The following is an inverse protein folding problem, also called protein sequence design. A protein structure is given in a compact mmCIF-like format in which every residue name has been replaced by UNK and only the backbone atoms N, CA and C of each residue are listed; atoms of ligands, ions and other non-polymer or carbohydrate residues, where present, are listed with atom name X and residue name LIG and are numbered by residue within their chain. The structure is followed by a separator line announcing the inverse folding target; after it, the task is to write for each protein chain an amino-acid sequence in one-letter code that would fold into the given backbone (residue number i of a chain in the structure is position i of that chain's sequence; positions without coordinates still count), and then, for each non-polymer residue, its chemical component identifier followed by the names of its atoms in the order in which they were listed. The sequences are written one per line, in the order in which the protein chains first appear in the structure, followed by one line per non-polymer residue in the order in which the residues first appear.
data_IF_876873778251
#
_entry.id   IF_876873778251
#
_cell.length_a   1.000
_cell.length_b   1.000
_cell.length_c   1.000
_cell.angle_alpha   90.00
_cell.angle_beta   90.00
_cell.angle_gamma   90.00
#
_symmetry.space_group_name_H-M   'P 1'
#
loop_
_entity.id
_entity.type
_entity.pdbx_description
1 polymer ?
#
# COMPACT_ATOMS: atom_id res chain seq x y z
N UNK A 1 -4.53 -46.02 14.54
CA UNK A 1 -5.40 -44.96 13.66
C UNK A 1 -5.20 -43.79 14.88
N UNK A 2 -5.12 -42.71 14.38
CA UNK A 2 -5.14 -41.57 15.51
C UNK A 2 -6.44 -40.82 15.31
N UNK A 3 -7.48 -41.05 16.70
CA UNK A 3 -8.62 -40.56 16.44
C UNK A 3 -8.90 -38.63 17.24
N UNK A 4 -9.21 -38.29 15.92
CA UNK A 4 -8.88 -36.84 16.05
C UNK A 4 -10.22 -35.91 17.06
N UNK A 5 -11.00 -37.14 17.59
CA UNK A 5 -11.70 -36.75 18.58
C UNK A 5 -11.24 -36.63 20.05
N UNK A 6 -9.40 -37.19 20.52
CA UNK A 6 -8.83 -36.74 21.45
C UNK A 6 -8.30 -35.88 21.41
N UNK A 7 -7.76 -35.36 19.71
CA UNK A 7 -6.58 -33.91 19.90
C UNK A 7 -7.17 -32.92 20.68
N UNK A 8 -8.61 -32.80 21.30
CA UNK A 8 -8.44 -31.23 22.21
C UNK A 8 -7.85 -31.27 23.00
N UNK A 9 -8.08 -32.44 23.48
CA UNK A 9 -7.46 -32.89 25.18
C UNK A 9 -6.36 -33.00 25.32
N UNK A 10 -5.74 -34.08 23.98
CA UNK A 10 -4.45 -34.19 23.78
C UNK A 10 -3.46 -32.71 23.71
N UNK A 11 -4.02 -31.66 22.80
CA UNK A 11 -3.69 -30.31 22.77
C UNK A 11 -3.46 -29.44 24.28
N UNK A 12 -4.34 -29.77 25.63
CA UNK A 12 -4.37 -29.37 26.31
C UNK A 12 -3.59 -30.03 27.55
N UNK A 13 -3.14 -31.39 27.17
CA UNK A 13 -2.51 -31.77 28.43
C UNK A 13 -0.70 -31.65 28.25
N UNK A 14 0.28 -31.41 29.06
CA UNK A 14 1.59 -31.24 28.95
C UNK A 14 2.68 -32.45 28.29
N UNK A 15 2.39 -32.31 27.08
CA UNK A 15 2.93 -33.06 25.83
C UNK A 15 4.36 -33.22 25.66
N UNK A 16 5.34 -33.90 26.10
CA UNK A 16 6.90 -33.68 25.33
C UNK A 16 6.70 -32.78 23.74
N UNK A 17 8.05 -31.88 24.16
CA UNK A 17 8.23 -31.06 23.04
C UNK A 17 8.16 -32.06 21.33
N UNK A 18 9.06 -33.32 21.60
CA UNK A 18 8.83 -33.83 20.09
C UNK A 18 7.59 -34.31 20.05
N UNK A 19 6.84 -34.91 20.94
CA UNK A 19 5.65 -35.51 20.43
C UNK A 19 4.08 -34.27 20.15
N UNK A 20 4.60 -33.25 20.71
CA UNK A 20 3.74 -32.06 20.62
C UNK A 20 3.83 -31.43 18.92
N UNK A 21 5.40 -31.32 18.39
CA UNK A 21 5.63 -31.14 17.42
C UNK A 21 5.03 -32.13 15.93
N UNK A 22 5.56 -33.39 16.07
CA UNK A 22 5.14 -34.43 15.30
C UNK A 22 3.00 -34.20 15.36
N UNK A 23 2.63 -34.26 16.31
CA UNK A 23 1.01 -33.88 16.26
C UNK A 23 0.34 -32.73 15.70
N UNK A 24 1.34 -31.68 15.85
CA UNK A 24 1.08 -30.49 15.04
C UNK A 24 1.61 -30.38 13.63
N UNK A 25 2.35 -31.46 13.11
CA UNK A 25 2.70 -31.52 11.57
C UNK A 25 2.00 -32.28 10.77
N UNK A 26 0.68 -33.48 11.74
CA UNK A 26 0.14 -34.29 11.04
C UNK A 26 -1.11 -33.44 10.76
N UNK A 27 -1.56 -32.61 11.90
CA UNK A 27 -2.91 -31.35 11.49
C UNK A 27 -3.51 -31.32 10.32
N UNK A 28 -4.26 -31.66 9.65
CA UNK A 28 -4.52 -30.70 8.39
C UNK A 28 -5.86 -30.24 7.92
N UNK A 29 -6.48 -29.80 9.57
CA UNK A 29 -7.64 -28.78 9.65
C UNK A 29 -7.72 -27.42 10.56
N UNK A 30 -8.02 -26.73 11.08
CA UNK A 30 -7.51 -25.59 11.98
C UNK A 30 -8.62 -25.38 12.67
N UNK A 31 -9.76 -25.55 12.46
CA UNK A 31 -11.25 -25.99 13.76
C UNK A 31 -10.78 -26.93 14.64
N UNK A 32 -9.63 -26.61 15.02
CA UNK A 32 -9.47 -27.50 16.72
C UNK A 32 -9.42 -26.26 18.07
N UNK A 33 -9.99 -26.78 19.33
CA UNK A 33 -9.66 -25.21 20.35
C UNK A 33 -8.43 -25.77 20.88
N UNK A 34 -7.87 -24.82 21.41
CA UNK A 34 -7.16 -24.31 21.86
C UNK A 34 -5.20 -24.30 20.78
N UNK A 35 -5.37 -24.59 19.57
CA UNK A 35 -5.05 -24.52 18.61
C UNK A 35 -3.12 -23.95 18.94
N UNK A 36 -4.12 -22.02 18.88
CA UNK A 36 -3.10 -21.48 18.86
C UNK A 36 -2.05 -21.41 19.93
N UNK A 37 -2.66 -21.80 21.34
CA UNK A 37 -1.79 -21.71 22.80
C UNK A 37 -0.95 -23.08 22.33
N UNK A 38 -1.33 -24.21 21.63
CA UNK A 38 -0.28 -25.42 21.37
C UNK A 38 0.99 -25.20 20.29
N UNK A 39 0.31 -24.21 19.46
CA UNK A 39 1.96 -23.70 18.55
C UNK A 39 2.64 -23.06 19.36
N UNK A 40 1.95 -21.84 19.87
CA UNK A 40 2.94 -21.35 20.66
C UNK A 40 3.77 -21.99 21.84
N UNK A 41 3.24 -22.94 22.60
CA UNK A 41 3.68 -23.89 22.88
C UNK A 41 4.85 -24.41 22.39
N UNK A 42 4.56 -25.02 21.08
CA UNK A 42 5.44 -25.39 20.07
C UNK A 42 7.13 -24.80 19.28
N UNK A 43 6.44 -23.33 19.44
CA UNK A 43 7.64 -22.25 19.30
C UNK A 43 8.10 -21.66 20.20
N UNK A 44 8.09 -22.19 21.39
CA UNK A 44 8.99 -22.03 22.53
C UNK A 44 10.22 -22.82 23.44
N UNK A 45 9.63 -24.26 22.00
CA UNK A 45 10.45 -25.24 22.22
C UNK A 45 11.96 -24.94 22.32
N UNK A 46 12.93 -25.74 22.19
CA UNK A 46 14.39 -25.85 21.68
C UNK A 46 14.14 -26.46 20.30
N UNK A 47 13.56 -27.44 20.44
CA UNK A 47 13.48 -28.36 18.83
C UNK A 47 12.72 -27.24 17.56
N UNK A 48 12.09 -26.34 18.19
CA UNK A 48 11.36 -25.55 17.42
C UNK A 48 12.05 -25.07 16.43
N UNK A 49 11.68 -25.32 14.76
CA UNK A 49 12.00 -24.33 13.81
C UNK A 49 11.23 -23.01 12.72
N UNK A 50 10.51 -22.52 14.47
CA UNK A 50 9.69 -21.00 13.91
C UNK A 50 8.49 -21.25 13.46
N UNK A 51 7.60 -20.17 13.19
CA UNK A 51 6.71 -20.20 13.09
C UNK A 51 6.73 -20.05 11.21
N UNK A 52 5.72 -21.03 10.55
CA UNK A 52 5.87 -21.16 8.97
C UNK A 52 6.56 -22.63 8.75
N UNK A 53 7.22 -23.25 9.89
CA UNK A 53 7.89 -24.66 9.44
C UNK A 53 6.95 -25.63 9.38
N UNK A 54 5.85 -25.73 9.83
CA UNK A 54 4.96 -26.78 10.16
C UNK A 54 3.32 -26.46 9.41
N UNK A 55 3.21 -27.56 8.91
CA UNK A 55 2.04 -27.52 7.63
C UNK A 55 0.62 -26.78 8.30
N UNK A 56 0.61 -27.25 9.37
CA UNK A 56 -0.77 -26.62 10.38
C UNK A 56 -0.91 -25.19 10.45
N UNK A 57 0.59 -24.09 10.32
CA UNK A 57 1.23 -23.13 10.46
C UNK A 57 -0.12 -22.00 9.05
N UNK A 58 0.31 -22.63 7.88
CA UNK A 58 -0.29 -22.08 6.58
C UNK A 58 -1.96 -22.85 6.54
N UNK A 59 -2.57 -23.36 7.52
CA UNK A 59 -3.63 -23.84 7.52
C UNK A 59 -4.51 -22.61 8.11
N UNK A 60 -3.95 -21.90 9.23
CA UNK A 60 -4.54 -21.25 10.47
C UNK A 60 -5.39 -19.96 9.64
N UNK A 61 -6.58 -19.70 10.67
CA UNK A 61 -7.53 -18.99 10.51
C UNK A 61 -7.33 -17.13 10.70
N UNK A 62 -7.57 -16.39 10.04
CA UNK A 62 -7.73 -14.96 10.75
C UNK A 62 -7.63 -14.89 12.21
N UNK A 63 -9.05 -15.14 12.95
CA UNK A 63 -9.15 -15.07 14.51
C UNK A 63 -7.89 -16.22 15.13
N UNK A 64 -7.43 -16.93 14.85
CA UNK A 64 -6.40 -18.35 15.23
C UNK A 64 -4.93 -17.39 14.85
N UNK A 65 -4.75 -16.97 13.83
CA UNK A 65 -3.80 -15.78 13.83
C UNK A 65 -3.62 -14.69 14.73
N UNK A 66 -4.70 -14.16 14.83
CA UNK A 66 -4.67 -12.72 15.41
C UNK A 66 -4.65 -13.22 16.72
N UNK A 67 -5.21 -14.59 17.65
CA UNK A 67 -4.41 -14.93 19.08
C UNK A 67 -3.17 -15.25 18.87
N UNK A 68 -2.38 -15.84 18.06
CA UNK A 68 -1.20 -16.00 18.05
C UNK A 68 -0.72 -14.87 18.18
N UNK A 69 -0.93 -13.87 17.58
CA UNK A 69 -0.10 -12.30 17.63
C UNK A 69 -0.39 -11.72 18.94
N UNK A 70 -1.46 -12.04 19.83
CA UNK A 70 -2.07 -11.57 21.12
C UNK A 70 -1.11 -12.35 22.26
N UNK A 71 -0.84 -13.95 22.24
CA UNK A 71 0.39 -14.75 22.90
C UNK A 71 1.17 -14.47 22.48
N UNK A 72 1.86 -14.27 21.50
CA UNK A 72 3.30 -14.09 21.29
C UNK A 72 3.12 -12.68 20.23
N UNK A 73 3.87 -11.62 20.68
CA UNK A 73 3.77 -10.69 20.07
C UNK A 73 4.81 -10.58 18.63
N UNK A 74 5.77 -10.74 19.64
CA UNK A 74 6.78 -11.20 18.17
C UNK A 74 6.95 -11.79 17.27
N UNK A 75 5.70 -12.36 17.17
CA UNK A 75 5.22 -13.15 16.03
C UNK A 75 4.94 -11.97 14.89
N UNK A 76 4.50 -11.03 15.01
CA UNK A 76 4.49 -9.54 13.90
C UNK A 76 5.65 -9.19 13.68
N UNK A 77 7.00 -9.64 14.02
CA UNK A 77 8.51 -8.93 13.54
C UNK A 77 8.96 -10.04 12.31
N UNK A 78 8.20 -11.14 12.10
CA UNK A 78 8.50 -12.16 11.46
C UNK A 78 7.51 -12.34 10.39
N UNK A 79 8.86 -12.59 8.85
CA UNK A 79 8.02 -12.13 7.69
C UNK A 79 7.27 -13.70 6.93
N UNK A 80 7.79 -14.78 8.04
CA UNK A 80 7.07 -15.89 7.91
C UNK A 80 5.16 -15.62 8.31
N UNK A 81 5.45 -15.31 9.60
CA UNK A 81 4.07 -14.93 10.43
C UNK A 81 3.32 -14.07 9.34
N UNK A 82 3.86 -13.22 8.95
CA UNK A 82 2.98 -11.63 7.64
C UNK A 82 2.50 -12.38 6.40
N UNK A 83 3.94 -13.46 5.90
CA UNK A 83 3.00 -13.99 4.85
C UNK A 83 2.18 -14.91 4.82
N UNK A 84 1.67 -15.29 5.84
CA UNK A 84 0.52 -16.06 6.12
C UNK A 84 -0.93 -15.19 6.24
N UNK A 85 -0.67 -14.49 7.74
CA UNK A 85 -2.02 -13.42 7.83
C UNK A 85 -1.75 -12.74 7.17
N UNK A 86 -1.22 -11.90 6.04
CA UNK A 86 -1.74 -11.07 4.95
C UNK A 86 -2.98 -11.82 4.22
N UNK A 87 -2.72 -13.04 3.72
CA UNK A 87 -3.71 -13.10 2.58
C UNK A 87 -5.18 -13.71 3.31
N UNK A 88 -4.86 -14.01 4.61
CA UNK A 88 -6.23 -14.04 5.36
C UNK A 88 -6.90 -12.43 5.55
N UNK A 89 -6.75 -11.57 4.84
CA UNK A 89 -6.82 -10.10 5.15
C UNK A 89 -7.84 -10.15 3.80
N UNK A 90 -7.70 -10.38 2.89
CA UNK A 90 -7.97 -10.41 1.08
C UNK A 90 -9.69 -10.46 1.03
N UNK A 91 -10.39 -9.81 0.69
CA UNK A 91 -11.69 -9.93 0.60
C UNK A 91 -12.06 -11.26 -0.26
N UNK A 92 -12.34 -12.42 0.28
CA UNK A 92 -12.41 -13.61 -0.22
C UNK A 92 -13.50 -13.74 -1.78
N UNK A 93 -14.68 -12.81 -1.44
CA UNK A 93 -15.89 -13.07 -1.90
C UNK A 93 -16.13 -12.71 -3.28
N UNK A 94 -15.12 -11.57 -3.86
CA UNK A 94 -15.11 -11.19 -4.76
C UNK A 94 -13.96 -11.35 -6.06
N UNK A 95 -14.77 -10.87 -7.01
CA UNK A 95 -13.73 -10.99 -8.54
C UNK A 95 -13.31 -9.72 -8.23
N UNK A 96 -12.11 -9.21 -8.84
CA UNK A 96 -11.61 -7.39 -8.90
C UNK A 96 -11.91 -7.04 -7.95
N UNK A 97 -11.93 -6.90 -6.29
CA UNK A 97 -12.26 -6.47 -5.54
C UNK A 97 -11.57 -5.04 -5.00
N UNK A 98 -9.95 -5.07 -6.11
CA UNK A 98 -8.74 -3.94 -6.45
C UNK A 98 -9.67 -3.31 -7.46
N UNK A 99 -10.66 -3.41 -7.87
CA UNK A 99 -11.05 -2.24 -8.67
C UNK A 99 -12.39 -1.43 -8.16
N UNK A 100 -12.77 -1.96 -7.57
CA UNK A 100 -13.93 -1.45 -6.53
C UNK A 100 -13.14 -0.64 -5.37
N UNK A 101 -13.35 0.59 -5.87
CA UNK A 101 -12.98 1.71 -4.32
C UNK A 101 -13.80 1.04 -3.23
N UNK A 102 -14.75 0.84 -2.82
CA UNK A 102 -15.17 0.53 -1.49
C UNK A 102 -14.57 -0.37 -1.16
N UNK A 103 -14.10 -1.90 -1.52
CA UNK A 103 -13.62 -3.03 -1.35
C UNK A 103 -12.26 -2.64 -0.96
N UNK A 104 -11.55 -2.21 -2.12
CA UNK A 104 -9.98 -1.82 -1.90
C UNK A 104 -9.74 -0.68 -0.76
N UNK A 105 -10.66 0.12 -0.09
CA UNK A 105 -10.70 0.60 0.91
C UNK A 105 -10.47 -0.27 2.29
N UNK A 106 -11.95 -0.68 2.29
CA UNK A 106 -12.23 -1.77 3.10
C UNK A 106 -10.60 -2.62 3.92
N UNK A 107 -10.09 -3.01 2.47
CA UNK A 107 -8.75 -4.16 2.44
C UNK A 107 -7.89 -3.39 2.87
N UNK A 108 -7.55 -1.74 2.19
CA UNK A 108 -6.67 -1.71 2.76
C UNK A 108 -6.82 -0.86 3.93
N UNK A 109 -7.68 -0.60 4.65
CA UNK A 109 -8.30 -0.36 6.06
C UNK A 109 -7.51 -1.06 6.97
N UNK A 110 -8.35 -2.39 6.98
CA UNK A 110 -7.30 -4.05 7.63
C UNK A 110 -6.15 -3.98 7.57
N UNK A 111 -5.45 -4.28 6.51
CA UNK A 111 -4.01 -3.67 6.33
C UNK A 111 -3.38 -2.55 7.36
N UNK A 112 -3.71 -1.41 7.06
CA UNK A 112 -3.84 -0.61 8.16
C UNK A 112 -3.64 -0.80 9.55
N UNK A 113 -4.13 -1.50 9.95
CA UNK A 113 -4.94 -1.57 11.31
C UNK A 113 -3.85 -2.56 11.39
N UNK A 114 -3.05 -3.54 10.73
CA UNK A 114 -2.69 -4.73 11.10
C UNK A 114 -1.21 -3.87 10.81
N UNK A 115 -0.54 -2.88 10.19
CA UNK A 115 0.66 -2.24 10.35
C UNK A 115 0.90 -1.28 11.15
N UNK A 116 -0.13 -0.77 11.84
CA UNK A 116 0.03 -0.02 13.25
C UNK A 116 0.68 -0.92 14.40
N UNK A 117 0.94 -2.09 14.31
CA UNK A 117 1.26 -2.62 15.35
C UNK A 117 2.59 -3.60 14.82
N UNK A 118 2.88 -2.99 13.96
CA UNK A 118 4.50 -3.35 13.42
C UNK A 118 5.44 -2.69 14.01
N UNK A 119 6.29 -2.93 13.83
CA UNK A 119 7.86 -3.06 14.42
C UNK A 119 8.26 -2.05 13.21
N UNK A 120 9.57 -1.03 13.87
CA UNK A 120 10.29 -0.30 12.04
C UNK A 120 10.75 -1.58 11.17
N UNK A 121 11.39 -2.60 11.53
CA UNK A 121 11.93 -3.57 10.84
C UNK A 121 10.73 -3.48 9.49
N UNK A 122 9.59 -3.71 9.70
CA UNK A 122 8.46 -3.49 8.52
C UNK A 122 8.15 -2.45 7.84
N UNK A 123 9.05 -1.45 8.04
CA UNK A 123 8.35 -0.16 7.38
C UNK A 123 8.63 -0.51 5.86
N UNK A 124 8.84 -1.30 5.35
CA UNK A 124 8.69 -1.60 3.60
C UNK A 124 7.21 -2.11 3.22
N UNK A 125 6.42 -2.97 4.35
CA UNK A 125 5.22 -3.50 4.42
C UNK A 125 4.20 -2.17 4.72
N UNK A 126 4.95 -1.11 6.06
CA UNK A 126 4.05 -0.42 6.21
C UNK A 126 4.02 0.56 4.61
N UNK A 127 5.19 0.77 4.27
CA UNK A 127 4.90 1.87 3.00
C UNK A 127 4.51 1.51 2.11
N UNK A 128 4.20 0.20 1.68
CA UNK A 128 3.53 -0.66 0.46
C UNK A 128 1.87 -0.21 0.79
N UNK A 129 1.38 0.02 2.02
CA UNK A 129 0.01 -0.18 2.19
C UNK A 129 -0.76 1.11 2.60
N UNK A 130 0.48 2.17 3.04
CA UNK A 130 0.50 3.74 2.69
C UNK A 130 0.95 4.04 1.19
N UNK A 131 1.58 3.35 0.39
CA UNK A 131 1.03 3.95 -1.43
C UNK A 131 0.06 3.61 -1.96
N UNK A 132 -0.36 2.20 -1.43
CA UNK A 132 -1.90 2.15 -2.29
C UNK A 132 -3.24 2.55 -1.48
N UNK A 133 -3.05 3.16 -0.22
CA UNK A 133 -3.91 4.16 0.38
C UNK A 133 -3.93 5.35 -0.49
N UNK A 134 -2.67 6.31 -0.59
CA UNK A 134 -2.76 7.60 -1.01
C UNK A 134 -2.95 7.28 -2.62
N UNK A 135 -2.58 6.17 -3.27
CA UNK A 135 -3.14 5.89 -4.92
C UNK A 135 -4.29 5.93 -4.55
N UNK A 136 -5.30 5.03 -3.67
CA UNK A 136 -6.61 5.61 -3.92
C UNK A 136 -7.12 6.91 -3.66
N UNK A 137 -6.99 7.51 -2.37
CA UNK A 137 -7.21 8.89 -2.26
C UNK A 137 -7.23 9.71 -3.19
N UNK A 138 -5.92 9.67 -4.49
CA UNK A 138 -5.27 10.29 -5.70
C UNK A 138 -7.30 10.06 -6.38
N UNK A 139 -7.32 8.92 -6.72
CA UNK A 139 -7.83 8.26 -7.51
C UNK A 139 -9.55 8.05 -7.38
N UNK A 140 -10.15 8.97 -5.48
CA UNK A 140 -11.66 9.47 -5.50
C UNK A 140 -11.44 10.93 -5.43
N UNK A 141 -10.26 11.68 -5.70
CA UNK A 141 -10.08 13.10 -5.44
C UNK A 141 -10.34 13.27 -4.00
N UNK A 142 -9.77 12.54 -2.94
CA UNK A 142 -9.75 13.05 -1.09
C UNK A 142 -8.35 12.70 -0.85
N UNK A 143 -7.23 13.63 -1.20
CA UNK A 143 -6.07 13.40 -1.01
C UNK A 143 -6.28 13.67 0.73
N UNK A 144 -5.65 13.08 1.18
CA UNK A 144 -5.40 13.02 2.85
C UNK A 144 -3.85 13.01 3.50
N UNK A 145 -3.37 14.69 3.47
CA UNK A 145 -2.56 15.17 3.89
C UNK A 145 -1.26 14.35 5.38
N UNK A 146 -2.19 13.72 6.30
CA UNK A 146 -2.09 13.25 7.43
C UNK A 146 -1.41 11.98 7.11
N UNK A 147 -2.25 11.07 6.17
CA UNK A 147 -1.88 10.01 5.74
C UNK A 147 -0.32 10.20 4.46
N UNK A 148 -0.35 10.96 3.77
CA UNK A 148 0.81 11.32 3.13
C UNK A 148 2.07 11.88 4.43
N UNK A 149 2.13 12.73 5.24
CA UNK A 149 2.64 12.86 6.38
C UNK A 149 3.89 11.38 6.55
N UNK A 150 2.63 10.86 7.15
CA UNK A 150 2.90 9.30 7.74
C UNK A 150 3.59 8.52 6.85
N UNK A 151 3.62 8.68 5.44
CA UNK A 151 4.14 7.81 4.28
C UNK A 151 5.95 8.59 4.01
N UNK A 152 6.00 10.25 4.46
CA UNK A 152 7.37 10.65 3.84
C UNK A 152 8.06 10.41 5.19
N UNK A 153 7.40 10.25 6.64
CA UNK A 153 8.65 9.83 7.37
C UNK A 153 9.40 8.57 7.71
N UNK A 154 8.42 7.31 6.48
CA UNK A 154 8.70 6.39 6.29
C UNK A 154 10.68 6.53 5.49
N UNK A 155 11.46 5.83 6.31
CA UNK A 155 12.81 6.12 5.66
C UNK A 155 13.09 5.35 4.08
N UNK A 156 13.08 6.09 2.93
CA UNK A 156 13.30 6.18 1.96
C UNK A 156 14.48 6.41 0.96
N UNK A 157 15.39 5.47 0.55
CA UNK A 157 16.36 5.63 -0.09
C UNK A 157 16.50 6.23 -1.78
N UNK A 158 15.79 7.49 -2.39
CA UNK A 158 15.16 8.02 -2.91
C UNK A 158 15.85 9.12 -3.02
N UNK A 159 15.95 9.57 -4.82
CA UNK A 159 16.59 10.63 -5.15
C UNK A 159 15.90 12.07 -4.42
N UNK A 160 14.95 12.53 -3.93
CA UNK A 160 14.37 13.55 -3.59
C UNK A 160 14.04 13.48 -2.39
N UNK A 161 14.50 12.63 -1.60
CA UNK A 161 14.75 12.43 0.12
C UNK A 161 15.54 13.65 0.28
N UNK A 162 15.25 14.40 1.56
CA UNK A 162 16.55 15.04 2.41
C UNK A 162 17.30 14.43 2.64
N UNK A 163 18.68 14.80 2.54
CA UNK A 163 19.86 14.50 2.94
C UNK A 163 20.06 13.95 4.38
N UNK A 164 19.42 15.22 4.77
CA UNK A 164 19.52 15.27 6.38
C UNK A 164 18.93 14.51 7.41
N UNK A 165 17.88 14.18 6.45
CA UNK A 165 16.73 12.78 7.26
C UNK A 165 17.33 12.04 7.17
N UNK A 166 17.97 11.22 5.75
CA UNK A 166 18.10 10.00 5.42
C UNK A 166 19.53 9.61 6.51
N UNK A 167 20.43 10.83 6.57
CA UNK A 167 21.57 10.77 7.87
C UNK A 167 21.24 10.41 9.33
N UNK A 168 20.01 10.53 9.63
CA UNK A 168 19.56 10.38 11.04
C UNK A 168 18.83 9.09 11.13
N UNK A 169 18.99 8.44 10.10
CA UNK A 169 18.70 6.65 10.11
C UNK A 169 19.67 5.61 10.62
N UNK A 170 19.77 5.53 11.97
CA UNK A 170 20.48 4.63 12.74
C UNK A 170 20.73 3.48 12.25
N UNK A 171 19.49 3.02 11.75
CA UNK A 171 19.26 1.37 11.71
C UNK A 171 19.02 0.92 10.33
N UNK A 172 19.80 0.36 9.09
CA UNK A 172 19.74 0.01 8.29
C UNK A 172 18.55 -0.79 7.26
N UNK A 173 18.08 -1.50 8.74
CA UNK A 173 16.98 -2.71 8.49
C UNK A 173 15.69 -1.63 8.71
N UNK A 174 15.81 -0.50 8.93
CA UNK A 174 14.68 0.30 8.74
C UNK A 174 14.11 1.08 8.00
N UNK A 175 14.88 0.86 6.83
CA UNK A 175 14.86 1.52 5.38
C UNK A 175 14.00 0.89 4.76
N UNK A 176 12.96 1.76 3.93
CA UNK A 176 12.46 1.15 3.34
C UNK A 176 12.55 0.13 1.89
N UNK A 177 12.26 -0.86 1.54
CA UNK A 177 12.56 -1.61 0.15
C UNK A 177 11.40 -1.33 -0.79
N UNK A 178 11.31 -0.35 -1.72
CA UNK A 178 10.06 -0.35 -2.58
C UNK A 178 10.15 -1.36 -3.21
N UNK A 179 10.91 -2.32 -3.79
CA UNK A 179 10.69 -3.22 -4.52
C UNK A 179 10.39 -4.23 -3.79
N UNK A 180 10.13 -4.70 -2.86
CA UNK A 180 9.41 -6.11 -2.29
C UNK A 180 8.27 -6.14 -2.33
N UNK A 181 8.00 -7.27 -2.75
CA UNK A 181 6.71 -7.84 -2.81
C UNK A 181 6.04 -8.13 -1.33
N UNK A 182 4.62 -8.05 -1.55
CA UNK A 182 4.01 -8.68 -0.25
C UNK A 182 2.62 -9.89 -0.79
N UNK A 183 2.36 -10.31 0.11
CA UNK A 183 1.40 -11.47 -0.04
C UNK A 183 -0.12 -10.51 -0.21
N UNK A 184 -0.15 -9.48 -0.53
CA UNK A 184 -1.78 -8.41 -0.54
C UNK A 184 -1.98 -8.93 -2.19
N UNK A 185 -1.55 -9.18 -3.05
CA UNK A 185 -2.29 -8.89 -4.36
C UNK A 185 -2.13 -8.15 -5.30
N UNK A 186 -1.45 -6.72 -4.38
CA UNK A 186 -1.35 -5.52 -4.83
C UNK A 186 0.51 -5.29 -5.44
N UNK A 187 0.59 -4.62 -6.46
CA UNK A 187 1.73 -4.50 -7.14
C UNK A 187 2.88 -3.90 -5.68
N UNK A 188 4.16 -3.98 -6.15
CA UNK A 188 5.44 -3.27 -5.46
C UNK A 188 5.26 -2.25 -6.17
N UNK A 189 5.44 -1.11 -4.89
CA UNK A 189 5.57 0.30 -4.73
C UNK A 189 6.51 0.02 -6.46
N UNK A 190 8.01 -0.04 -6.13
CA UNK A 190 8.59 0.16 -7.20
C UNK A 190 9.32 1.59 -7.27
N UNK A 191 8.90 2.52 -8.42
CA UNK A 191 9.33 3.87 -8.32
C UNK A 191 7.95 4.76 -8.00
N UNK A 192 8.47 5.75 -6.32
CA UNK A 192 7.22 6.27 -5.86
C UNK A 192 7.34 7.49 -6.24
N UNK A 193 7.94 8.19 -7.00
CA UNK A 193 8.19 9.61 -7.35
C UNK A 193 6.67 9.99 -8.01
N UNK A 194 6.21 9.21 -8.76
CA UNK A 194 5.20 9.74 -9.34
C UNK A 194 3.99 10.00 -8.79
N UNK A 195 3.65 9.20 -7.90
CA UNK A 195 2.77 8.90 -6.69
C UNK A 195 2.95 10.48 -5.66
N UNK A 196 4.25 10.61 -5.12
CA UNK A 196 4.68 11.70 -4.31
C UNK A 196 4.30 12.94 -4.96
N UNK A 197 4.84 13.12 -6.39
CA UNK A 197 4.45 14.42 -7.11
C UNK A 197 2.80 14.60 -7.37
N UNK A 198 2.45 13.40 -7.70
CA UNK A 198 0.76 13.44 -7.83
C UNK A 198 0.19 13.91 -6.33
N UNK A 199 0.51 13.46 -5.69
CA UNK A 199 0.00 14.26 -4.28
C UNK A 199 0.37 15.67 -3.79
N UNK A 200 1.98 16.08 -4.19
CA UNK A 200 2.06 17.49 -3.89
C UNK A 200 1.32 18.38 -5.03
N UNK A 201 1.11 17.81 -6.39
CA UNK A 201 0.36 18.30 -6.80
C UNK A 201 -1.03 18.88 -6.09
N UNK A 202 -1.71 18.28 -5.99
CA UNK A 202 -3.05 18.40 -5.38
C UNK A 202 -2.89 18.90 -3.73
N UNK A 203 -1.59 19.04 -3.11
CA UNK A 203 -1.77 19.89 -2.01
C UNK A 203 -1.53 21.03 -2.42
N UNK A 204 -0.19 21.52 -3.08
CA UNK A 204 0.17 22.71 -3.34
C UNK A 204 -0.76 23.80 -4.08
N UNK A 205 -1.82 23.31 -4.57
CA UNK A 205 -2.65 23.45 -5.22
C UNK A 205 -3.46 24.60 -4.31
N UNK A 206 -3.16 23.93 -3.29
CA UNK A 206 -4.44 24.59 -1.90
C UNK A 206 -3.33 25.38 -0.77
N UNK A 207 -2.07 24.74 -1.11
CA UNK A 207 -1.22 25.62 0.53
C UNK A 207 0.01 26.31 -0.22
N UNK A 208 -0.16 27.61 1.06
CA UNK A 208 1.12 28.76 0.77
C UNK A 208 2.38 28.45 0.84
N UNK A 209 2.77 27.28 1.11
CA UNK A 209 4.50 26.66 1.29
C UNK A 209 4.36 25.34 1.74
N UNK A 210 5.55 25.23 0.90
CA UNK A 210 6.41 23.74 0.67
C UNK A 210 7.07 23.84 2.19
N UNK A 211 7.33 24.92 2.96
CA UNK A 211 8.37 24.56 3.97
C UNK A 211 7.87 23.56 5.30
N UNK A 212 6.65 22.87 5.36
CA UNK A 212 6.28 21.82 6.20
C UNK A 212 6.97 20.47 6.37
N UNK A 213 7.11 20.44 4.43
CA UNK A 213 7.40 19.09 4.17
C UNK A 213 9.08 18.90 3.62
N UNK A 214 10.08 19.94 4.34
CA UNK A 214 11.62 20.16 4.07
C UNK A 214 12.08 18.94 4.80
N UNK A 215 11.55 18.55 6.08
CA UNK A 215 12.47 17.66 7.03
C UNK A 215 12.39 16.44 6.36
N UNK A 216 11.77 15.94 5.32
CA UNK A 216 12.04 14.76 4.61
C UNK A 216 12.06 14.93 3.41
N UNK A 217 11.57 16.03 2.52
CA UNK A 217 12.00 15.80 1.04
C UNK A 217 13.02 17.11 0.93
N UNK A 218 13.84 16.75 -0.28
CA UNK A 218 15.02 17.70 -0.57
C UNK A 218 14.44 19.11 -0.92
N UNK A 219 14.90 20.16 -0.43
CA UNK A 219 13.96 21.25 -0.22
C UNK A 219 14.08 22.21 -2.04
N UNK A 220 15.33 21.99 -2.84
CA UNK A 220 15.20 21.94 -4.13
C UNK A 220 14.40 21.38 -4.95
N UNK A 221 13.69 20.29 -4.49
CA UNK A 221 12.53 19.42 -5.01
C UNK A 221 11.86 19.87 -4.93
N UNK A 222 11.40 20.64 -3.67
CA UNK A 222 9.50 20.85 -2.87
C UNK A 222 9.72 22.93 -3.82
N UNK A 223 11.21 23.66 -3.62
CA UNK A 223 10.93 24.51 -4.00
C UNK A 223 10.45 24.69 -5.70
N UNK A 224 11.15 23.43 -6.32
CA UNK A 224 10.72 23.79 -7.74
C UNK A 224 9.61 22.74 -8.18
N UNK A 225 9.35 21.92 -7.74
CA UNK A 225 7.45 21.32 -7.92
C UNK A 225 6.77 22.60 -6.98
N UNK A 226 6.51 23.03 -6.24
CA UNK A 226 6.13 24.16 -5.54
C UNK A 226 5.71 25.22 -6.46
N UNK A 227 6.58 25.77 -7.70
CA UNK A 227 6.63 26.43 -8.10
C UNK A 227 6.15 26.07 -9.57
N UNK A 228 6.37 24.92 -10.07
CA UNK A 228 5.60 24.19 -11.51
C UNK A 228 4.37 24.22 -11.30
N UNK A 229 3.61 23.93 -10.00
CA UNK A 229 2.08 23.45 -9.43
C UNK A 229 1.83 24.98 -9.64
N UNK A 230 2.23 26.13 -9.12
CA UNK A 230 1.53 27.71 -8.69
C UNK A 230 1.61 28.08 -9.98
N UNK A 231 2.46 28.27 -11.52
CA UNK A 231 2.12 28.31 -12.65
C UNK A 231 1.51 27.84 -13.78
N UNK A 232 1.50 26.71 -13.45
CA UNK A 232 0.46 25.60 -13.94
C UNK A 232 -1.19 25.77 -13.81
N UNK A 233 -1.31 26.54 -12.24
CA UNK A 233 -2.54 26.66 -12.22
C UNK A 233 -3.00 28.16 -11.81
N UNK A 234 -1.91 29.52 -11.97
CA UNK A 234 -2.11 30.60 -12.17
C UNK A 234 -2.07 31.14 -10.89
N UNK A 235 -1.67 30.46 -9.69
CA UNK A 235 -1.59 31.01 -8.75
C UNK A 235 -0.79 32.15 -8.26
N UNK A 236 -0.86 33.37 -7.43
CA UNK A 236 0.07 34.27 -6.92
C UNK A 236 1.03 34.30 -7.62
N UNK A 237 1.97 35.02 -7.49
CA UNK A 237 2.73 36.21 -7.83
C UNK A 237 3.81 35.15 -9.14
N UNK A 238 3.45 35.10 -10.25
CA UNK A 238 4.39 34.91 -11.20
C UNK A 238 5.73 35.06 -11.50
N UNK A 239 6.24 36.58 -10.83
CA UNK A 239 7.75 36.66 -11.00
C UNK A 239 8.37 36.00 -10.23
N UNK A 240 7.72 35.53 -8.90
CA UNK A 240 8.62 34.76 -7.89
C UNK A 240 8.29 33.88 -7.87
N UNK A 241 7.33 32.80 -8.87
CA UNK A 241 7.81 31.88 -9.31
C UNK A 241 8.66 31.67 -10.27
N UNK A 242 8.73 32.53 -10.96
CA UNK A 242 10.06 32.43 -12.55
C UNK A 242 11.72 32.33 -11.90
N UNK A 243 11.63 33.15 -10.88
CA UNK A 243 12.92 33.36 -10.00
C UNK A 243 13.48 32.21 -9.13
N UNK A 244 11.66 31.40 -8.65
CA UNK A 244 12.14 29.87 -8.11
C UNK A 244 12.37 28.69 -9.06
N UNK A 245 12.12 28.94 -9.82
CA UNK A 245 12.67 28.31 -11.27
C UNK A 245 14.00 28.16 -11.82
N UNK A 246 14.53 29.42 -11.89
CA UNK A 246 15.60 29.88 -12.15
C UNK A 246 16.26 29.62 -13.74
N UNK A 247 14.92 29.27 -14.80
CA UNK A 247 15.06 28.38 -16.02
C UNK A 247 13.91 29.34 -16.63
N UNK A 248 14.35 30.21 -17.74
CA UNK A 248 13.12 30.40 -18.67
C UNK A 248 12.80 29.86 -19.26
N UNK A 249 13.10 28.90 -20.16
CA UNK A 249 12.55 27.83 -20.99
C UNK A 249 11.65 27.10 -20.39
N UNK A 250 12.02 26.74 -19.22
CA UNK A 250 10.99 26.08 -18.36
C UNK A 250 9.84 26.69 -17.84
N UNK A 251 10.07 27.90 -17.65
CA UNK A 251 8.90 28.83 -17.16
C UNK A 251 7.88 29.29 -18.57
N UNK A 252 8.24 29.35 -19.77
CA UNK A 252 7.72 29.53 -21.10
C UNK A 252 6.87 28.14 -21.01
N UNK A 253 7.69 26.72 -21.60
CA UNK A 253 7.39 25.34 -21.71
C UNK A 253 6.27 25.16 -20.84
N UNK A 254 6.06 25.42 -19.63
CA UNK A 254 5.37 25.15 -18.26
C UNK A 254 3.89 26.38 -18.65
N UNK A 255 3.90 27.02 -19.05
CA UNK A 255 3.16 28.49 -19.27
C UNK A 255 2.01 27.83 -20.85
N UNK A 256 2.70 27.46 -21.99
CA UNK A 256 2.59 27.19 -22.89
C UNK A 256 2.01 25.83 -23.58
N UNK A 257 2.04 25.01 -22.45
CA UNK A 257 1.97 23.68 -22.15
C UNK A 257 0.84 23.27 -22.77
N UNK A 258 0.58 22.49 -23.13
CA UNK A 258 -0.83 22.01 -23.57
C UNK A 258 -1.44 20.54 -22.99
N UNK A 259 -2.14 20.46 -22.28
CA UNK A 259 -2.28 19.20 -21.62
C UNK A 259 -3.93 19.32 -21.53
N UNK A 260 -4.47 17.60 -21.78
CA UNK A 260 -5.58 17.03 -21.62
C UNK A 260 -5.78 15.64 -20.56
N UNK A 261 -6.08 15.92 -19.54
CA UNK A 261 -5.55 14.59 -18.68
C UNK A 261 -7.46 14.42 -18.17
N UNK A 262 -7.47 13.02 -18.17
CA UNK A 262 -8.53 12.12 -17.19
C UNK A 262 -8.64 12.65 -15.66
N UNK A 263 -9.81 13.36 -15.67
CA UNK A 263 -9.34 13.56 -13.71
C UNK A 263 -9.82 12.07 -13.08
N UNK A 264 -8.89 11.97 -12.06
CA UNK A 264 -8.04 10.68 -11.35
C UNK A 264 -9.20 10.19 -10.73
N UNK A 265 -10.93 10.90 -10.36
CA UNK A 265 -11.94 10.11 -9.91
C UNK A 265 -12.63 9.76 -10.83
N UNK A 266 -12.62 9.73 -12.04
CA UNK A 266 -13.48 9.39 -12.93
C UNK A 266 -13.84 7.95 -12.89
N UNK A 267 -14.91 7.85 -13.20
CA UNK A 267 -15.41 6.03 -12.96
C UNK A 267 -14.66 5.50 -14.53
N UNK A 268 -14.28 4.75 -14.06
CA UNK A 268 -13.48 3.74 -15.20
C UNK A 268 -14.48 2.67 -16.18
N UNK A 269 -16.02 2.28 -15.51
CA UNK A 269 -16.77 1.98 -15.58
C UNK A 269 -18.26 2.37 -15.63
N UNK A 270 -19.20 2.17 -16.48
CA UNK A 270 -20.89 2.66 -16.24
C UNK A 270 -21.80 1.54 -16.90
N UNK A 271 -22.47 1.36 -16.04
CA UNK A 271 -23.84 0.29 -15.89
C UNK A 271 -24.36 0.95 -17.51
N UNK A 272 -25.46 -0.33 -18.23
CA UNK A 272 -25.44 0.18 -19.47
C UNK A 272 -26.75 1.56 -19.69
N UNK A 273 -27.62 1.84 -18.19
CA UNK A 273 -28.31 2.74 -18.52
C UNK A 273 -28.30 3.98 -17.52
N UNK A 274 -26.84 3.92 -17.06
CA UNK A 274 -25.72 5.23 -16.34
C UNK A 274 -25.53 6.14 -17.82
N UNK A 275 -25.82 7.56 -16.93
CA UNK A 275 -24.88 8.54 -17.60
C UNK A 275 -23.72 8.71 -17.85
N UNK A 276 -23.03 8.40 -18.62
CA UNK A 276 -21.23 8.92 -18.83
C UNK A 276 -20.72 10.29 -18.95
N UNK A 277 -20.42 10.31 -17.61
CA UNK A 277 -19.58 11.62 -17.13
C UNK A 277 -18.18 11.58 -17.07
N UNK A 278 -17.95 12.65 -17.85
CA UNK A 278 -16.26 12.37 -17.67
C UNK A 278 -15.56 13.59 -17.38
N UNK A 279 -14.84 13.89 -16.34
CA UNK A 279 -13.84 15.24 -15.53
C UNK A 279 -12.89 15.25 -16.36
N UNK A 280 -12.49 16.25 -16.96
CA UNK A 280 -11.06 16.38 -17.40
C UNK A 280 -10.60 17.81 -17.35
N UNK A 281 -9.07 17.52 -17.10
CA UNK A 281 -8.24 18.55 -16.63
C UNK A 281 -7.43 19.24 -18.10
N UNK A 282 -8.01 20.84 -18.43
CA UNK A 282 -7.74 20.92 -19.94
C UNK A 282 -6.78 22.67 -19.73
N UNK A 283 -5.41 22.26 -19.84
CA UNK A 283 -4.61 23.50 -20.40
C UNK A 283 -4.98 23.56 -21.74
N UNK A 284 -4.56 25.20 -21.99
CA UNK A 284 -4.37 25.92 -23.31
C UNK A 284 -4.67 24.97 -24.54
N UNK A 285 -5.75 24.24 -24.45
CA UNK A 285 -6.24 23.57 -25.54
C UNK A 285 -7.79 24.67 -26.33
N UNK A 286 -7.18 24.77 -27.49
CA UNK A 286 -8.46 25.84 -28.27
C UNK A 286 -9.70 24.95 -28.76
N UNK A 287 -9.32 23.58 -29.22
CA UNK A 287 -11.01 22.74 -29.25
C UNK A 287 -10.57 21.85 -28.95
N UNK A 288 -11.34 21.10 -28.07
CA UNK A 288 -11.52 19.83 -27.60
C UNK A 288 -12.39 18.83 -28.27
N UNK A 289 -11.60 17.39 -29.55
CA UNK A 289 -12.81 16.60 -29.96
C UNK A 289 -13.16 15.44 -29.51
N UNK A 290 -14.15 15.03 -28.96
CA UNK A 290 -14.40 13.85 -28.38
C UNK A 290 -15.05 12.87 -29.46
N UNK A 291 -14.24 11.58 -29.65
CA UNK A 291 -14.97 10.48 -30.15
C UNK A 291 -15.24 9.35 -29.80
N UNK A 292 -16.63 9.06 -29.65
CA UNK A 292 -17.13 7.92 -28.76
C UNK A 292 -17.82 6.65 -30.10
N UNK A 293 -16.54 5.78 -29.61
CA UNK A 293 -16.13 4.18 -30.33
C UNK A 293 -17.10 3.23 -29.68
N UNK A 294 -18.03 2.39 -30.81
CA UNK A 294 -19.01 1.27 -29.94
C UNK A 294 -18.08 -0.05 -30.23
N UNK A 295 -17.81 -0.99 -29.37
CA UNK A 295 -16.80 -1.90 -29.43
C UNK A 295 -17.59 -3.34 -29.61
N UNK A 296 -17.97 -3.80 -30.58
CA UNK A 296 -18.71 -5.11 -30.87
C UNK A 296 -17.08 -6.27 -30.05
N UNK A 297 -17.80 -6.73 -28.41
CA UNK A 297 -16.73 -7.10 -27.71
C UNK A 297 -16.41 -8.54 -28.58
N UNK A 298 -17.58 -9.62 -29.17
CA UNK A 298 -17.44 -10.67 -29.39
C UNK A 298 -16.90 -10.41 -31.12
N UNK A 299 -16.64 -9.57 -31.44
CA UNK A 299 -16.11 -9.79 -33.01
C UNK A 299 -14.45 -9.48 -33.16
N UNK A 300 -14.14 -8.10 -31.93
CA UNK A 300 -12.88 -7.94 -31.47
C UNK A 300 -11.96 -9.00 -30.91
N UNK A 301 -12.83 -9.86 -29.75
CA UNK A 301 -12.10 -10.84 -29.21
C UNK A 301 -11.78 -12.32 -30.63
N UNK A 302 -13.00 -12.24 -31.57
CA UNK A 302 -12.39 -13.45 -32.61
C UNK A 302 -11.26 -12.51 -33.87
N UNK A 303 -11.02 -11.34 -33.60
CA UNK A 303 -9.94 -10.97 -34.49
C UNK A 303 -8.52 -11.11 -33.84
N UNK A 304 -8.61 -10.69 -32.39
CA UNK A 304 -7.40 -10.51 -32.17
C UNK A 304 -7.10 -11.82 -31.00
N UNK A 305 -7.72 -13.15 -31.00
CA UNK A 305 -7.95 -14.35 -30.00
C UNK A 305 -7.39 -15.42 -31.38
#
# INVERSE_FOLDING_TARGET
GFDERALPSLLATNLPDGLLAVLLNRLDRPDLPNLPAAIIRELETKTSRGFGSLKIHNLLLLDQLEECARLKPELLHQDAFLAIMIPRLIPSAERNWDRDPKLLEAYLERLQALCARLPNSQNSLKAHVLYHRLALDLRVGAVNKERFLQYLRLPRNVSYASPEFLRRISRPEALVDCNRSFATELPAIRDDEPLVRSVFVELFQKEDSYQPYTEWINENYLSRLFAEVKILYGQGDQERWYALLNNPSAFEALSERVEIAFAPQNKMRFGANEAVTLDLDIKNVKTLLVKVHEVHALNYYRDKG
#
